data_IF_612964509736
#
_entry.id   IF_612964509736
#
_cell.length_a   1.000
_cell.length_b   1.000
_cell.length_c   1.000
_cell.angle_alpha   90.00
_cell.angle_beta   90.00
_cell.angle_gamma   90.00
#
_symmetry.space_group_name_H-M   'P 1'
#
loop_
_entity.id
_entity.type
_entity.pdbx_description
1 polymer ?
#
# COMPACT_ATOMS: atom_id res chain seq x y z
N UNK A 1 15.16 -13.97 6.03
CA UNK A 1 13.84 -14.12 5.97
C UNK A 1 13.57 -12.56 6.28
N UNK A 2 13.78 -11.49 5.48
CA UNK A 2 13.39 -10.35 5.86
C UNK A 2 11.88 -9.69 6.01
N UNK A 3 11.55 -9.61 6.94
CA UNK A 3 10.21 -9.28 7.61
C UNK A 3 9.90 -7.78 6.54
N UNK A 4 8.81 -7.92 5.06
CA UNK A 4 8.64 -6.91 4.81
C UNK A 4 7.39 -6.37 5.26
N UNK A 5 7.78 -5.04 6.61
CA UNK A 5 6.40 -4.21 6.71
C UNK A 5 6.04 -3.26 6.38
N UNK A 6 5.28 -3.59 5.45
CA UNK A 6 4.20 -2.24 4.92
C UNK A 6 3.47 -1.18 6.00
N UNK A 7 4.60 0.17 6.02
CA UNK A 7 4.35 0.95 7.03
C UNK A 7 2.61 1.83 6.15
N UNK A 8 1.72 1.17 6.89
CA UNK A 8 0.76 1.94 6.27
C UNK A 8 0.72 3.34 6.73
N UNK A 9 0.91 4.32 5.59
CA UNK A 9 1.08 5.99 5.30
C UNK A 9 -0.82 6.22 4.96
N UNK A 10 -1.12 6.92 6.34
CA UNK A 10 -2.64 7.40 6.17
C UNK A 10 -2.62 7.84 5.23
N UNK A 11 -3.36 7.76 4.03
CA UNK A 11 -3.94 9.16 2.57
C UNK A 11 -5.17 9.52 3.10
N UNK A 12 -5.23 10.99 3.17
CA UNK A 12 -6.61 11.78 2.91
C UNK A 12 -6.79 11.34 1.85
N UNK A 13 -8.36 10.57 2.14
CA UNK A 13 -9.67 10.96 1.12
C UNK A 13 -10.56 11.54 1.10
N UNK A 14 -10.61 12.26 -0.03
CA UNK A 14 -11.77 13.44 -0.23
C UNK A 14 -12.97 12.97 -0.37
N UNK A 15 -14.20 12.70 0.73
CA UNK A 15 -15.35 11.97 0.09
C UNK A 15 -16.00 12.94 0.30
N UNK A 16 -16.96 13.13 -0.85
CA UNK A 16 -18.06 14.00 -1.10
C UNK A 16 -19.52 13.52 -0.17
N UNK A 17 -20.24 13.71 0.26
CA UNK A 17 -21.70 12.43 0.58
C UNK A 17 -22.71 14.05 1.06
N UNK A 18 -23.65 13.47 0.05
CA UNK A 18 -24.97 14.84 -0.03
C UNK A 18 -25.86 13.75 1.13
N UNK A 19 -25.23 14.75 2.64
CA UNK A 19 -26.17 13.84 3.36
C UNK A 19 -28.10 14.43 3.29
N UNK A 20 -28.87 13.68 3.06
CA UNK A 20 -30.70 13.60 3.47
C UNK A 20 -30.97 13.02 5.03
N UNK A 21 -31.63 13.30 5.39
CA UNK A 21 -32.36 13.14 6.73
C UNK A 21 -32.51 11.89 7.16
N UNK A 22 -32.24 10.89 8.32
CA UNK A 22 -32.77 9.80 8.34
C UNK A 22 -33.30 8.97 7.39
N UNK A 23 -32.66 8.49 5.95
CA UNK A 23 -32.95 7.15 5.80
C UNK A 23 -31.94 6.04 5.78
N UNK A 24 -32.04 4.70 5.89
CA UNK A 24 -30.98 3.88 5.54
C UNK A 24 -30.49 4.13 3.94
N UNK A 25 -29.11 4.86 3.85
CA UNK A 25 -28.99 5.31 2.68
C UNK A 25 -27.59 3.89 2.10
N UNK A 26 -27.96 3.69 1.00
CA UNK A 26 -26.63 3.03 0.48
C UNK A 26 -26.17 4.13 -0.83
N UNK A 27 -25.00 3.98 -0.43
CA UNK A 27 -23.87 4.84 -1.22
C UNK A 27 -22.69 4.33 -2.09
N UNK A 28 -22.17 4.48 -2.95
CA UNK A 28 -20.93 3.86 -3.54
C UNK A 28 -20.06 4.93 -3.78
N UNK A 29 -18.85 5.02 -4.29
CA UNK A 29 -18.00 5.70 -4.29
C UNK A 29 -16.40 5.24 -5.21
N UNK A 30 -15.62 5.89 -5.39
CA UNK A 30 -14.50 5.20 -6.07
C UNK A 30 -13.73 6.18 -5.23
N UNK A 31 -12.10 6.17 -4.66
CA UNK A 31 -10.88 6.77 -4.47
C UNK A 31 -9.85 6.63 -5.38
N UNK A 32 -8.75 7.64 -5.84
CA UNK A 32 -7.54 7.55 -6.56
C UNK A 32 -6.52 8.13 -5.05
N UNK A 33 -5.57 7.30 -4.65
CA UNK A 33 -4.42 7.38 -4.32
C UNK A 33 -3.05 7.48 -4.57
N UNK A 34 -2.39 8.40 -4.59
CA UNK A 34 -0.72 8.30 -4.99
C UNK A 34 0.37 8.54 -3.51
N UNK A 35 0.68 7.28 -3.11
CA UNK A 35 1.71 7.84 -2.37
C UNK A 35 3.28 7.70 -3.22
N UNK A 36 4.03 8.54 -2.37
CA UNK A 36 5.37 8.43 -2.99
C UNK A 36 6.07 7.71 -1.32
N UNK A 37 6.99 6.76 -2.12
CA UNK A 37 7.54 5.60 -1.01
C UNK A 37 8.83 6.21 -0.43
N UNK A 38 8.95 6.52 0.43
CA UNK A 38 10.33 7.64 0.81
C UNK A 38 11.12 6.20 1.21
N UNK A 39 12.28 5.95 0.55
CA UNK A 39 12.91 4.83 0.53
C UNK A 39 13.34 4.79 2.29
N UNK A 40 13.37 3.91 3.46
CA UNK A 40 14.05 3.95 4.61
C UNK A 40 15.45 3.75 4.03
N UNK A 41 16.69 4.39 4.71
CA UNK A 41 17.64 4.66 4.48
C UNK A 41 18.50 3.28 5.06
N UNK A 42 18.29 2.08 4.28
CA UNK A 42 18.37 0.47 4.78
C UNK A 42 20.08 0.78 5.46
N UNK A 43 20.42 1.35 6.20
CA UNK A 43 21.44 1.80 7.26
C UNK A 43 21.73 0.08 7.63
N UNK A 44 21.85 -0.88 6.40
CA UNK A 44 22.91 -1.89 6.86
C UNK A 44 24.50 -1.73 7.43
N UNK A 45 24.55 -1.75 8.88
CA UNK A 45 25.60 -1.39 9.25
C UNK A 45 26.58 -2.59 8.57
N UNK A 46 27.86 -2.17 7.71
CA UNK A 46 28.85 -2.83 7.14
C UNK A 46 29.76 -3.33 8.46
N UNK A 47 29.11 -3.40 9.54
CA UNK A 47 30.03 -3.96 10.78
C UNK A 47 31.21 -5.01 10.66
N UNK A 48 31.02 -6.08 9.49
CA UNK A 48 31.41 -6.89 9.22
C UNK A 48 32.41 -7.16 8.33
N UNK A 49 32.35 -6.38 7.27
CA UNK A 49 32.95 -6.30 6.05
C UNK A 49 34.52 -5.52 5.76
N UNK A 50 35.30 -6.48 5.33
CA UNK A 50 36.76 -6.00 5.76
C UNK A 50 36.18 -4.57 4.28
N UNK A 51 37.29 -3.09 4.87
CA UNK A 51 37.35 -2.07 4.95
C UNK A 51 37.70 -2.07 3.36
N UNK A 52 38.02 -3.26 2.46
CA UNK A 52 38.59 -2.95 1.16
C UNK A 52 37.43 -3.34 -0.30
N UNK A 53 36.24 -3.99 -0.03
CA UNK A 53 35.33 -4.41 -0.97
C UNK A 53 33.70 -3.19 -0.96
N UNK A 54 34.10 -2.11 -0.43
CA UNK A 54 33.07 -1.65 0.10
C UNK A 54 32.14 -1.27 -1.50
N UNK A 55 31.70 -2.17 -2.23
CA UNK A 55 30.83 -1.96 -3.22
C UNK A 55 29.13 -1.10 -2.68
N UNK A 56 29.19 0.02 -3.34
CA UNK A 56 27.99 0.58 -3.17
C UNK A 56 26.90 0.29 -3.93
N UNK A 57 25.80 -0.56 -3.05
CA UNK A 57 24.67 -0.93 -3.23
C UNK A 57 23.75 0.44 -3.48
N UNK A 58 23.33 0.82 -4.63
CA UNK A 58 22.96 1.60 -4.96
C UNK A 58 21.08 0.88 -5.04
N UNK A 59 20.55 1.40 -4.20
CA UNK A 59 19.01 0.79 -4.25
C UNK A 59 17.87 2.29 -5.19
N UNK A 60 18.01 2.03 -6.39
CA UNK A 60 17.16 3.30 -6.76
C UNK A 60 15.57 3.27 -6.47
N UNK A 61 15.20 3.39 -5.38
CA UNK A 61 13.32 2.93 -4.89
C UNK A 61 12.67 4.55 -5.25
N UNK A 62 12.72 4.66 -6.76
CA UNK A 62 11.71 5.64 -7.16
C UNK A 62 10.29 4.36 -7.52
N UNK A 63 9.92 4.48 -6.12
CA UNK A 63 8.41 3.71 -6.06
C UNK A 63 7.34 5.05 -5.88
N UNK A 64 6.51 4.86 -7.08
CA UNK A 64 5.10 5.77 -6.74
C UNK A 64 4.29 4.65 -6.81
N UNK A 65 3.72 4.57 -5.73
CA UNK A 65 2.35 3.33 -5.61
C UNK A 65 1.19 4.56 -5.91
N UNK A 66 0.55 4.27 -7.19
CA UNK A 66 -1.03 4.43 -7.27
C UNK A 66 -1.96 3.57 -6.64
N UNK A 67 -2.86 4.01 -6.02
CA UNK A 67 -4.53 3.22 -6.03
C UNK A 67 -5.26 3.68 -6.31
N UNK A 68 -6.59 2.99 -6.82
CA UNK A 68 -7.90 3.05 -7.03
C UNK A 68 -8.69 2.41 -6.31
N UNK A 69 -9.58 2.48 -5.88
CA UNK A 69 -10.47 1.83 -5.09
C UNK A 69 -11.69 1.79 -5.14
N UNK A 70 -12.56 0.89 -5.43
CA UNK A 70 -14.23 1.43 -5.65
C UNK A 70 -14.72 0.59 -3.79
N UNK A 71 -15.75 1.71 -3.81
CA UNK A 71 -16.33 1.20 -2.31
C UNK A 71 -18.10 1.52 -2.69
N UNK A 72 -18.63 0.35 -1.38
CA UNK A 72 -19.95 0.44 -1.35
C UNK A 72 -20.38 0.66 -0.06
N UNK A 73 -21.32 1.37 0.35
CA UNK A 73 -21.94 1.46 1.65
C UNK A 73 -23.03 1.21 2.11
N UNK A 74 -23.91 0.99 3.67
CA UNK A 74 -24.70 1.48 3.80
C UNK A 74 -24.46 1.71 5.42
N UNK A 75 -25.45 2.57 5.34
CA UNK A 75 -25.20 3.45 6.60
C UNK A 75 -26.38 3.53 7.46
N UNK A 76 -26.25 2.65 8.38
CA UNK A 76 -27.36 1.84 9.59
C UNK A 76 -27.90 2.99 10.27
N UNK A 77 -26.79 4.07 10.68
CA UNK A 77 -27.30 4.76 11.81
C UNK A 77 -26.74 6.16 11.07
N UNK A 78 -27.43 7.41 11.83
CA UNK A 78 -26.64 9.23 11.31
C UNK A 78 -25.18 8.75 11.81
N UNK A 79 -24.50 8.13 12.88
CA UNK A 79 -23.32 8.13 12.92
C UNK A 79 -22.43 6.99 12.86
N UNK A 80 -23.13 6.21 11.92
CA UNK A 80 -22.34 4.10 11.77
C UNK A 80 -23.09 4.14 10.61
N UNK A 81 -22.02 3.16 9.70
CA UNK A 81 -21.97 2.81 8.49
C UNK A 81 -21.24 1.29 8.44
N UNK A 82 -21.53 0.60 7.38
CA UNK A 82 -20.47 -0.56 6.89
C UNK A 82 -20.33 -0.17 5.83
N UNK A 83 -18.84 -0.45 5.54
CA UNK A 83 -18.27 -0.02 4.05
C UNK A 83 -18.03 -1.92 3.58
N UNK A 84 -18.13 -1.98 2.36
CA UNK A 84 -17.17 -2.78 1.20
C UNK A 84 -16.47 -2.26 0.37
N UNK A 85 -15.03 -2.48 0.42
CA UNK A 85 -14.34 -1.66 -0.42
C UNK A 85 -13.13 -2.74 -0.98
N UNK A 86 -13.35 -2.70 -2.53
CA UNK A 86 -12.08 -3.32 -3.45
C UNK A 86 -11.14 -2.15 -3.59
N UNK A 87 -9.77 -2.52 -3.33
CA UNK A 87 -8.31 -1.85 -4.24
C UNK A 87 -8.07 -2.56 -5.07
N UNK A 88 -6.88 -1.70 -6.13
CA UNK A 88 -5.91 -1.99 -6.92
C UNK A 88 -4.95 -1.37 -6.84
N UNK A 89 -3.45 -1.96 -6.05
CA UNK A 89 -2.72 -0.81 -6.28
C UNK A 89 -2.17 -1.37 -7.82
N UNK A 90 -1.99 0.01 -8.28
CA UNK A 90 -1.70 0.21 -10.02
C UNK A 90 0.38 -0.10 -9.18
N UNK A 91 1.07 -1.05 -10.19
CA UNK A 91 2.26 -1.71 -10.02
C UNK A 91 3.20 -0.91 -10.04
N UNK A 92 4.31 -1.59 -8.54
CA UNK A 92 5.37 -0.59 -8.28
C UNK A 92 6.48 -1.77 -8.89
N UNK A 93 7.71 -1.16 -9.58
CA UNK A 93 8.64 -1.56 -9.61
C UNK A 93 9.95 -1.17 -9.28
N UNK A 94 10.47 -2.12 -8.75
CA UNK A 94 12.10 -1.98 -8.11
C UNK A 94 12.83 -2.03 -8.82
N UNK A 95 13.75 -1.61 -9.19
CA UNK A 95 15.10 -1.66 -10.51
C UNK A 95 16.45 -1.43 -9.65
N UNK A 96 17.03 -3.07 -9.20
CA UNK A 96 18.44 -3.00 -8.65
C UNK A 96 19.30 -3.10 -9.50
N UNK A 97 20.24 -2.26 -9.45
CA UNK A 97 21.69 -2.32 -9.83
C UNK A 97 22.65 -2.86 -9.28
N UNK A 98 23.19 -3.89 -9.30
CA UNK A 98 23.91 -4.37 -8.30
C UNK A 98 25.42 -4.08 -9.08
N UNK A 99 25.78 -3.10 -8.56
CA UNK A 99 27.78 -2.83 -8.94
C UNK A 99 28.76 -4.15 -8.42
N UNK A 100 28.69 -5.12 -8.73
CA UNK A 100 29.72 -5.97 -8.64
C UNK A 100 31.33 -5.57 -9.26
N UNK A 101 32.13 -5.96 -8.36
CA UNK A 101 33.47 -5.62 -8.63
C UNK A 101 34.55 -6.25 -9.23
N UNK A 102 33.65 -7.67 -10.12
CA UNK A 102 34.68 -8.81 -10.77
C UNK A 102 33.58 -9.20 -11.87
N UNK A 103 34.05 -8.42 -13.17
CA UNK A 103 34.68 -8.69 -14.39
C UNK A 103 33.64 -9.69 -15.19
N UNK A 104 32.36 -9.83 -14.32
CA UNK A 104 30.75 -10.49 -14.86
C UNK A 104 30.00 -9.37 -14.70
N UNK A 105 29.03 -9.52 -15.91
CA UNK A 105 28.42 -8.42 -15.82
C UNK A 105 27.35 -7.80 -14.83
N UNK A 106 27.12 -6.67 -14.62
CA UNK A 106 26.24 -5.99 -13.93
C UNK A 106 24.84 -6.56 -14.20
N UNK A 107 23.89 -7.15 -13.41
CA UNK A 107 22.71 -7.98 -13.50
C UNK A 107 21.69 -6.78 -13.48
N UNK A 108 21.01 -6.60 -13.89
CA UNK A 108 20.03 -5.60 -13.46
C UNK A 108 18.69 -6.49 -13.18
N UNK A 109 18.46 -6.62 -12.02
CA UNK A 109 16.70 -7.29 -11.31
C UNK A 109 15.70 -6.35 -11.47
N UNK A 110 15.07 -6.57 -12.32
CA UNK A 110 13.52 -5.96 -11.91
C UNK A 110 12.87 -6.80 -10.89
N UNK A 111 11.91 -5.97 -10.13
CA UNK A 111 11.16 -6.74 -9.40
C UNK A 111 9.74 -5.93 -9.53
N UNK A 112 8.76 -6.60 -9.64
CA UNK A 112 7.10 -6.09 -9.69
C UNK A 112 6.23 -6.77 -9.06
N UNK A 113 5.61 -5.79 -8.58
CA UNK A 113 4.87 -6.11 -7.47
C UNK A 113 3.59 -5.45 -7.58
N UNK A 114 2.41 -6.43 -8.09
CA UNK A 114 0.63 -6.25 -8.19
C UNK A 114 0.13 -6.30 -6.96
N UNK A 115 -0.67 -5.35 -6.32
CA UNK A 115 -1.39 -5.76 -4.83
C UNK A 115 -2.74 -5.57 -5.48
N UNK A 116 -3.57 -6.29 -4.60
CA UNK A 116 -4.44 -5.94 -4.59
C UNK A 116 -5.55 -6.53 -3.54
N UNK A 117 -7.35 -5.91 -2.97
CA UNK A 117 -7.19 -6.05 -1.70
C UNK A 117 -8.29 -5.90 -1.28
N UNK A 118 -9.34 -6.42 -0.46
CA UNK A 118 -10.83 -6.23 0.24
C UNK A 118 -10.76 -5.98 1.41
N UNK A 119 -11.22 -4.47 1.48
CA UNK A 119 -11.62 -4.02 2.78
C UNK A 119 -13.08 -4.48 3.58
N UNK A 120 -13.54 -5.26 4.85
CA UNK A 120 -14.58 -4.82 4.93
C UNK A 120 -14.35 -4.17 6.53
N UNK A 121 -15.25 -2.74 6.82
CA UNK A 121 -15.06 -1.63 7.52
C UNK A 121 -16.02 -0.95 8.41
N UNK A 122 -16.01 -0.84 9.46
CA UNK A 122 -17.57 -0.10 10.26
C UNK A 122 -16.63 1.77 9.81
N UNK A 123 -17.69 2.58 9.54
CA UNK A 123 -17.03 3.42 9.36
C UNK A 123 -17.81 4.65 10.58
N UNK A 124 -17.64 5.23 11.41
CA UNK A 124 -18.52 6.08 13.02
C UNK A 124 -18.19 7.60 12.43
N UNK A 125 -19.02 8.65 12.73
CA UNK A 125 -18.81 9.88 12.33
C UNK A 125 -19.64 10.61 13.38
N UNK A 126 -18.30 11.61 14.51
CA UNK A 126 -18.99 12.70 15.41
C UNK A 126 -19.16 13.89 14.57
N UNK A 127 -19.84 14.72 14.97
CA UNK A 127 -20.28 15.83 14.55
C UNK A 127 -19.28 16.92 15.71
N UNK A 128 -18.84 17.66 14.90
CA UNK A 128 -17.97 18.51 15.78
C UNK A 128 -18.64 19.77 15.83
N UNK A 129 -19.26 20.46 14.45
CA UNK A 129 -20.11 21.95 14.94
C UNK A 129 -21.56 21.50 13.36
N UNK A 130 -22.00 22.58 13.37
CA UNK A 130 -22.70 22.44 12.14
C UNK A 130 -22.05 21.94 10.73
N UNK A 131 -20.77 22.10 10.23
CA UNK A 131 -20.75 22.27 9.42
C UNK A 131 -19.43 21.16 9.51
N UNK A 132 -19.10 20.17 10.22
CA UNK A 132 -17.18 19.86 10.43
C UNK A 132 -18.16 18.26 11.12
N UNK A 133 -17.71 17.16 10.69
CA UNK A 133 -17.43 16.17 11.59
C UNK A 133 -16.46 15.25 11.25
N UNK A 134 -15.59 14.56 12.41
CA UNK A 134 -14.56 13.83 12.77
C UNK A 134 -15.26 11.90 12.42
N UNK A 135 -14.00 11.43 11.44
CA UNK A 135 -14.61 10.43 11.10
C UNK A 135 -13.54 9.64 11.46
N UNK A 136 -14.42 8.36 11.74
CA UNK A 136 -13.25 6.75 12.12
C UNK A 136 -13.35 5.89 11.18
N UNK A 137 -12.98 5.32 10.89
CA UNK A 137 -13.07 3.81 10.06
C UNK A 137 -11.95 2.76 10.40
N UNK A 138 -12.55 1.66 10.64
CA UNK A 138 -11.77 0.30 11.32
C UNK A 138 -12.38 -0.49 10.55
N UNK A 139 -11.41 -1.76 10.75
CA UNK A 139 -11.91 -2.98 10.11
C UNK A 139 -10.84 -3.97 10.05
N UNK A 140 -11.12 -5.06 8.61
CA UNK A 140 -10.38 -6.30 8.23
C UNK A 140 -9.94 -5.45 6.72
N UNK A 141 -8.74 -6.02 6.22
CA UNK A 141 -8.33 -5.86 5.10
C UNK A 141 -7.82 -7.01 4.71
N UNK A 142 -8.16 -7.95 3.69
CA UNK A 142 -7.55 -8.91 3.02
C UNK A 142 -7.24 -8.59 1.77
N UNK A 143 -5.57 -8.84 1.70
CA UNK A 143 -5.38 -8.64 0.78
C UNK A 143 -3.89 -9.59 -0.19
N UNK A 144 -3.85 -9.77 -1.58
CA UNK A 144 -2.86 -10.65 -2.10
C UNK A 144 -2.00 -9.64 -2.71
N UNK A 145 -0.51 -10.35 -2.87
CA UNK A 145 0.39 -9.48 -3.64
C UNK A 145 0.81 -10.56 -4.53
N UNK A 146 1.26 -10.17 -6.04
CA UNK A 146 1.75 -11.19 -6.91
C UNK A 146 3.18 -10.46 -6.87
N UNK A 147 4.13 -11.22 -6.69
CA UNK A 147 5.29 -10.87 -6.91
C UNK A 147 6.04 -11.28 -8.38
N UNK A 148 6.80 -10.46 -9.30
CA UNK A 148 7.50 -10.90 -10.33
C UNK A 148 8.69 -10.63 -10.51
N UNK A 149 9.56 -11.29 -10.13
CA UNK A 149 10.96 -10.89 -9.77
C UNK A 149 11.69 -11.57 -11.28
N UNK A 150 12.18 -10.71 -12.09
CA UNK A 150 12.88 -10.93 -13.66
C UNK A 150 14.44 -11.04 -13.40
N UNK A 151 15.39 -12.17 -13.43
CA UNK A 151 16.62 -12.14 -13.19
C UNK A 151 16.64 -12.65 -15.00
N UNK A 152 18.74 -12.20 -15.62
CA UNK A 152 18.72 -11.98 -16.96
C UNK A 152 18.38 -13.77 -17.43
N UNK A 153 18.15 -14.66 -16.61
CA UNK A 153 17.56 -16.08 -17.07
C UNK A 153 16.90 -16.84 -16.49
N UNK A 154 16.12 -16.10 -15.84
CA UNK A 154 14.79 -16.92 -14.58
C UNK A 154 14.29 -15.65 -14.62
N UNK A 155 12.34 -16.29 -14.73
CA UNK A 155 11.12 -15.51 -14.00
C UNK A 155 10.93 -16.52 -12.95
N UNK A 156 10.86 -15.47 -11.81
CA UNK A 156 9.93 -16.34 -10.45
C UNK A 156 9.09 -15.44 -10.19
N UNK A 157 8.34 -16.25 -9.90
CA UNK A 157 6.27 -15.86 -9.70
C UNK A 157 6.30 -15.97 -8.29
N UNK A 158 5.84 -15.28 -7.05
CA UNK A 158 5.79 -15.43 -5.88
C UNK A 158 4.45 -14.76 -5.70
N UNK A 159 3.42 -15.33 -4.97
CA UNK A 159 2.37 -15.35 -4.50
C UNK A 159 2.25 -15.10 -3.42
N UNK A 160 1.74 -13.85 -2.29
CA UNK A 160 1.82 -13.75 -1.00
C UNK A 160 -0.19 -12.94 -0.23
N UNK A 161 -0.61 -13.97 0.55
CA UNK A 161 -1.88 -13.19 0.31
C UNK A 161 -1.70 -13.17 2.04
N UNK A 162 -2.62 -12.51 3.13
CA UNK A 162 -2.73 -12.14 4.23
C UNK A 162 -4.34 -11.47 4.85
N UNK A 163 -4.68 -11.25 5.98
CA UNK A 163 -5.50 -10.23 6.51
C UNK A 163 -4.64 -9.61 8.10
N UNK A 164 -5.62 -8.27 7.45
CA UNK A 164 -4.67 -7.34 8.85
C UNK A 164 -5.83 -6.87 9.16
N UNK A 165 -5.71 -6.12 10.29
CA UNK A 165 -6.66 -5.42 11.27
C UNK A 165 -6.11 -3.71 10.84
N UNK A 166 -7.14 -2.93 10.15
CA UNK A 166 -6.80 -1.78 9.88
C UNK A 166 -7.47 -0.58 10.46
N UNK A 167 -7.15 0.64 10.81
CA UNK A 167 -7.86 2.01 11.50
C UNK A 167 -7.16 3.06 10.81
N UNK A 168 -8.02 3.33 10.74
CA UNK A 168 -7.53 5.18 10.30
C UNK A 168 -8.91 6.39 11.01
#
# INVERSE_FOLDING_TARGET
MDNFRKTLLTSAAFTVLTLSTIQAEWYVGADAVQQDVIPYPSSLSNTDFSSDDILSYKQNRNAQDNNVSLFGGYKTTQNFALQLEYQDDLSFGIDDMFAGSSLWFPEASTQNFESTGLYLSGISSYPINDNGALYMKGGLFNWEVDSNYYETSSNFLGQTRGTDIFYG
#
